data_IF_798726393896
#
_entry.id   IF_798726393896
#
_cell.length_a   1.000
_cell.length_b   1.000
_cell.length_c   1.000
_cell.angle_alpha   90.00
_cell.angle_beta   90.00
_cell.angle_gamma   90.00
#
_symmetry.space_group_name_H-M   'P 1'
#
loop_
_entity.id
_entity.type
_entity.pdbx_description
1 polymer ?
#
# COMPACT_ATOMS: atom_id res chain seq x y z
N UNK A 1 0.18 9.40 4.41
CA UNK A 1 0.82 8.43 5.18
C UNK A 1 1.22 7.66 3.73
N UNK A 2 2.12 7.34 3.20
CA UNK A 2 2.23 6.57 1.75
C UNK A 2 2.73 4.77 2.43
N UNK A 3 2.41 4.10 1.66
CA UNK A 3 2.25 3.02 2.09
C UNK A 3 4.14 2.33 2.28
N UNK A 4 3.91 1.15 3.24
CA UNK A 4 5.20 0.38 3.61
C UNK A 4 5.06 -0.53 3.80
N UNK A 5 6.50 -1.44 3.40
CA UNK A 5 6.32 -2.67 2.91
C UNK A 5 5.65 -4.10 3.87
N UNK A 6 4.41 -4.61 4.02
CA UNK A 6 3.73 -5.12 4.96
C UNK A 6 4.23 -6.97 4.48
N UNK A 7 4.94 -7.11 3.72
CA UNK A 7 5.12 -8.65 3.09
C UNK A 7 5.42 -9.31 4.05
N UNK A 8 6.19 -8.98 5.47
CA UNK A 8 6.23 -9.65 6.18
C UNK A 8 4.62 -10.29 6.84
N UNK A 9 3.39 -10.22 6.70
CA UNK A 9 2.49 -10.00 7.53
C UNK A 9 1.62 -11.19 6.28
N UNK A 10 2.43 -11.21 5.51
CA UNK A 10 2.23 -12.82 4.49
C UNK A 10 2.32 -13.79 4.85
N UNK A 11 3.40 -13.72 5.89
CA UNK A 11 4.42 -14.98 6.29
C UNK A 11 4.13 -15.27 8.02
N UNK A 12 3.31 -14.15 8.50
CA UNK A 12 3.25 -14.58 9.68
C UNK A 12 1.62 -14.90 10.04
N UNK A 13 1.24 -16.44 10.70
CA UNK A 13 -0.02 -17.10 10.53
C UNK A 13 -0.65 -16.26 12.04
N UNK A 14 0.13 -15.43 13.17
CA UNK A 14 -0.37 -14.85 13.75
C UNK A 14 -1.16 -13.97 13.44
N UNK A 15 -1.28 -13.01 12.26
CA UNK A 15 -1.63 -12.04 11.85
C UNK A 15 -2.86 -11.94 11.20
N UNK A 16 -4.28 -12.00 11.44
CA UNK A 16 -5.47 -12.41 10.88
C UNK A 16 -5.92 -11.82 9.89
N UNK A 17 -5.36 -9.84 9.96
CA UNK A 17 -6.26 -8.75 9.37
C UNK A 17 -5.35 -7.73 9.38
N UNK A 18 -5.36 -7.00 8.09
CA UNK A 18 -4.79 -5.93 7.82
C UNK A 18 -5.85 -4.68 8.13
N UNK A 19 -5.25 -3.66 8.52
CA UNK A 19 -6.75 -2.50 7.77
C UNK A 19 -5.92 -1.52 7.28
N UNK A 20 -6.02 -0.52 6.38
CA UNK A 20 -5.17 0.72 5.87
C UNK A 20 -6.17 2.06 6.59
N UNK A 21 -5.77 2.87 7.26
CA UNK A 21 -6.69 3.68 7.66
C UNK A 21 -6.17 5.32 6.82
N UNK A 22 -5.28 5.46 6.59
CA UNK A 22 -4.76 6.92 5.89
C UNK A 22 -4.66 7.55 7.05
N UNK A 23 -5.48 8.96 6.83
CA UNK A 23 -5.63 9.66 8.26
C UNK A 23 -6.88 10.20 7.95
N UNK A 24 -7.02 9.41 9.23
CA UNK A 24 -8.74 9.11 9.46
C UNK A 24 -9.53 10.36 10.19
N UNK A 25 -8.58 11.24 10.36
CA UNK A 25 -9.48 12.92 11.17
C UNK A 25 -9.77 12.66 12.68
N UNK A 26 -10.45 13.73 12.96
CA UNK A 26 -11.07 13.87 14.13
C UNK A 26 -11.82 12.76 14.99
N UNK A 27 -13.00 12.01 14.27
CA UNK A 27 -13.74 11.22 14.24
C UNK A 27 -13.33 9.88 13.60
N UNK A 28 -12.00 9.19 13.69
CA UNK A 28 -11.24 8.75 12.92
C UNK A 28 -11.66 7.30 13.71
N UNK A 29 -11.61 7.32 15.38
CA UNK A 29 -11.28 6.59 16.20
C UNK A 29 -12.64 5.45 16.24
N UNK A 30 -13.98 6.89 16.10
CA UNK A 30 -14.82 5.96 16.56
C UNK A 30 -15.27 5.35 15.15
N UNK A 31 -14.76 5.73 13.90
CA UNK A 31 -15.16 4.86 12.46
C UNK A 31 -14.08 4.05 12.23
N UNK A 32 -13.02 3.31 12.74
CA UNK A 32 -12.31 2.24 12.51
C UNK A 32 -12.81 1.16 13.81
N UNK A 33 -13.37 1.85 14.80
CA UNK A 33 -14.39 0.63 15.97
C UNK A 33 -15.44 -0.10 15.53
N UNK A 34 -16.31 1.25 14.79
CA UNK A 34 -17.53 0.45 13.96
C UNK A 34 -17.46 -0.19 12.79
N UNK A 35 -16.11 -0.53 11.98
CA UNK A 35 -15.51 -1.01 11.19
C UNK A 35 -14.79 -2.42 11.79
N UNK A 36 -14.16 -2.14 13.11
CA UNK A 36 -13.93 -3.99 13.57
C UNK A 36 -14.57 -4.35 14.56
N UNK A 37 -15.59 -3.70 15.09
CA UNK A 37 -17.05 -4.54 15.91
C UNK A 37 -18.35 -5.11 14.96
N UNK A 38 -18.21 -4.50 13.74
CA UNK A 38 -19.25 -5.05 12.38
C UNK A 38 -20.51 -4.21 12.26
N UNK A 39 -20.42 -3.35 12.83
CA UNK A 39 -21.40 -2.02 12.87
C UNK A 39 -21.51 -1.15 11.23
N UNK A 40 -20.28 -1.43 10.76
CA UNK A 40 -20.16 -0.85 9.36
C UNK A 40 -19.22 -1.49 8.44
N UNK A 41 -19.49 -2.05 7.50
CA UNK A 41 -18.83 -3.07 6.41
C UNK A 41 -17.63 -2.55 5.81
N UNK A 42 -16.15 -2.93 5.57
CA UNK A 42 -15.68 -1.91 5.07
C UNK A 42 -15.44 -1.81 3.18
N UNK A 43 -15.01 -0.73 2.79
CA UNK A 43 -15.66 -0.69 1.62
C UNK A 43 -14.64 -0.15 0.90
N UNK A 44 -13.66 0.65 0.80
CA UNK A 44 -12.85 0.96 0.85
C UNK A 44 -11.79 0.20 -0.25
N UNK A 45 -11.11 0.77 -1.50
CA UNK A 45 -9.98 0.52 -2.06
C UNK A 45 -8.78 1.31 -1.75
N UNK A 46 -7.52 0.80 -1.59
CA UNK A 46 -5.87 1.38 -1.91
C UNK A 46 -6.07 2.11 -2.90
N UNK A 47 -6.01 3.37 -3.15
CA UNK A 47 -5.53 4.57 -4.30
C UNK A 47 -4.57 4.45 -5.20
N UNK A 48 -3.22 3.75 -4.24
CA UNK A 48 -1.94 3.22 -4.92
C UNK A 48 -1.40 2.22 -5.11
N UNK A 49 -0.65 1.81 -5.77
CA UNK A 49 -0.07 0.62 -5.94
C UNK A 49 1.39 0.44 -4.16
N UNK A 50 1.17 -0.50 -3.86
CA UNK A 50 2.01 -1.10 -2.29
C UNK A 50 2.91 -1.97 -3.40
N UNK A 51 4.41 -1.07 -3.43
CA UNK A 51 5.46 -1.79 -3.44
C UNK A 51 6.16 -2.48 -2.37
N UNK A 52 6.99 -3.42 -2.76
CA UNK A 52 8.01 -3.99 -1.74
C UNK A 52 8.85 -2.90 -1.66
N UNK A 53 9.53 -3.17 -0.60
CA UNK A 53 10.87 -2.32 -0.21
C UNK A 53 11.92 -2.09 -1.88
N UNK A 54 12.35 -3.97 -2.10
CA UNK A 54 13.28 -3.80 -3.07
C UNK A 54 12.81 -2.71 -4.85
N UNK A 55 11.75 -1.97 -4.39
CA UNK A 55 11.51 -0.74 -5.41
C UNK A 55 11.90 0.11 -5.62
N UNK A 56 12.18 0.61 -4.10
CA UNK A 56 12.72 2.01 -4.11
C UNK A 56 14.67 1.74 -3.59
N UNK A 57 14.78 0.27 -3.81
CA UNK A 57 16.51 -0.11 -4.13
C UNK A 57 16.53 0.37 -5.07
N UNK A 58 15.82 -0.17 -6.16
CA UNK A 58 16.15 -0.25 -7.25
C UNK A 58 15.97 1.01 -8.15
N UNK A 59 15.08 1.66 -8.03
CA UNK A 59 14.39 3.07 -8.91
C UNK A 59 15.05 4.00 -8.48
N UNK A 60 16.18 4.94 -8.86
CA UNK A 60 15.88 6.19 -8.40
C UNK A 60 14.79 7.47 -8.22
N UNK A 61 14.59 7.62 -6.99
CA UNK A 61 13.01 8.17 -7.06
C UNK A 61 13.26 9.94 -8.09
N UNK A 62 14.21 10.66 -8.06
CA UNK A 62 14.17 10.96 -9.41
C UNK A 62 14.02 10.78 -10.59
N UNK A 63 14.42 9.48 -11.09
CA UNK A 63 13.92 8.94 -12.25
C UNK A 63 11.97 9.51 -12.96
N UNK A 64 11.89 10.09 -13.83
CA UNK A 64 10.33 10.68 -14.18
C UNK A 64 9.93 9.35 -15.18
N UNK A 65 10.48 9.18 -15.51
CA UNK A 65 10.30 7.49 -16.59
C UNK A 65 9.11 6.74 -15.74
N UNK A 66 8.05 6.61 -16.61
CA UNK A 66 6.36 5.73 -16.28
C UNK A 66 6.77 4.25 -16.90
N UNK A 67 7.22 3.98 -17.58
CA UNK A 67 7.34 2.79 -18.69
C UNK A 67 8.18 2.05 -18.66
N UNK A 68 8.44 0.45 -18.40
CA UNK A 68 8.86 -0.55 -18.11
C UNK A 68 10.37 -0.19 -19.32
N UNK A 69 11.61 -0.45 -19.06
CA UNK A 69 12.78 -0.16 -20.31
C UNK A 69 13.53 -1.52 -19.75
N UNK A 70 13.54 -2.45 -20.69
CA UNK A 70 14.45 -3.71 -20.12
C UNK A 70 15.77 -3.24 -20.61
N UNK A 71 16.21 -2.38 -21.12
CA UNK A 71 17.86 -1.96 -21.49
C UNK A 71 18.61 -1.51 -19.76
N UNK A 72 17.72 -0.82 -19.45
CA UNK A 72 17.97 0.11 -18.07
C UNK A 72 17.52 -0.44 -16.49
N UNK A 73 16.98 -1.94 -16.71
CA UNK A 73 16.44 -2.64 -16.19
C UNK A 73 15.35 -2.04 -15.39
N UNK A 74 14.79 -0.76 -15.83
CA UNK A 74 13.49 0.20 -15.15
C UNK A 74 12.09 -0.99 -15.41
N UNK A 75 11.67 -0.80 -13.87
CA UNK A 75 10.32 -1.94 -13.99
C UNK A 75 9.10 -1.26 -13.96
N UNK A 76 9.02 0.31 -14.31
CA UNK A 76 8.05 0.94 -14.89
C UNK A 76 7.81 1.48 -13.35
N UNK A 77 6.53 1.94 -13.46
CA UNK A 77 5.78 2.80 -11.70
C UNK A 77 4.11 3.24 -11.88
N UNK A 78 3.21 2.98 -10.89
CA UNK A 78 2.30 2.94 -11.19
C UNK A 78 1.25 1.54 -10.84
N UNK A 79 0.62 1.25 -11.01
CA UNK A 79 -0.61 -0.15 -11.31
C UNK A 79 -0.77 -0.48 -12.54
N UNK A 80 -0.31 0.99 -13.53
CA UNK A 80 -0.70 1.21 -14.75
C UNK A 80 0.86 -0.30 -15.58
N UNK A 81 2.07 0.26 -14.89
CA UNK A 81 3.24 -0.06 -15.63
C UNK A 81 4.16 -0.86 -15.02
N UNK A 82 4.00 -0.93 -13.77
CA UNK A 82 4.57 -1.98 -13.16
C UNK A 82 4.30 -3.31 -13.63
#
# INVERSE_FOLDING_TARGET
>A
AGPIDISFAKNLSKIRAVLWVGYPGEAGGDAIAQVIFGDYNPSGRLPETWYSQEFVDKVPMTDMNMRPNSTTGFPGRSYRFY
#
